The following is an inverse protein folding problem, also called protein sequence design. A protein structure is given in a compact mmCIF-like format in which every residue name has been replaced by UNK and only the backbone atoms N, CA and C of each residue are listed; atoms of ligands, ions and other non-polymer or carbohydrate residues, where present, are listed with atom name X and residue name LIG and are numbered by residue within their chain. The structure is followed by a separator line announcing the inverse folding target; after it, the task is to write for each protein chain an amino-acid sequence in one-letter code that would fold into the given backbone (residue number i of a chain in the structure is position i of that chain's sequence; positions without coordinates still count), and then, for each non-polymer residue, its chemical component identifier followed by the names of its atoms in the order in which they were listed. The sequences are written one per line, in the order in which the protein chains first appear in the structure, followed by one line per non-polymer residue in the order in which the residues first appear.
data_IF_402245422735
#
_entry.id   IF_402245422735
#
_cell.length_a   1.000
_cell.length_b   1.000
_cell.length_c   1.000
_cell.angle_alpha   90.00
_cell.angle_beta   90.00
_cell.angle_gamma   90.00
#
_symmetry.space_group_name_H-M   'P 1'
#
loop_
_entity.id
_entity.type
_entity.pdbx_description
1 polymer ?
#
# COMPACT_ATOMS: atom_id res chain seq x y z
N UNK A 1 -68.51 -11.80 -32.81
CA UNK A 1 -67.90 -10.69 -31.78
C UNK A 1 -67.09 -11.09 -30.93
N UNK A 2 -65.46 -11.65 -30.87
CA UNK A 2 -64.49 -10.38 -30.48
C UNK A 2 -64.71 -10.70 -28.90
N UNK A 3 -63.58 -10.80 -28.50
CA UNK A 3 -62.42 -10.48 -28.65
C UNK A 3 -60.77 -11.21 -28.02
N UNK A 4 -59.75 -11.12 -28.32
CA UNK A 4 -58.41 -11.87 -28.18
C UNK A 4 -58.55 -11.72 -26.28
N UNK A 5 -57.84 -12.53 -25.70
CA UNK A 5 -57.04 -12.38 -24.55
C UNK A 5 -55.48 -12.96 -24.38
N UNK A 6 -54.65 -12.07 -25.87
CA UNK A 6 -53.70 -11.95 -25.84
C UNK A 6 -52.44 -10.87 -24.43
N UNK A 7 -52.05 -11.13 -23.65
CA UNK A 7 -51.23 -10.59 -22.32
C UNK A 7 -50.79 -11.33 -21.40
N UNK A 8 -50.00 -12.00 -21.39
CA UNK A 8 -49.12 -12.92 -19.87
C UNK A 8 -47.54 -12.72 -20.15
N UNK A 9 -47.28 -12.35 -21.59
CA UNK A 9 -45.84 -12.26 -22.12
C UNK A 9 -44.62 -11.18 -21.39
N UNK A 10 -45.43 -10.08 -20.95
CA UNK A 10 -44.38 -9.19 -20.88
C UNK A 10 -43.70 -8.83 -19.33
N UNK A 11 -43.92 -9.33 -18.80
CA UNK A 11 -43.64 -9.72 -17.31
C UNK A 11 -42.98 -10.37 -16.86
N UNK A 12 -42.37 -11.50 -17.60
CA UNK A 12 -40.96 -12.23 -16.95
C UNK A 12 -39.93 -11.60 -17.81
N UNK A 13 -39.83 -11.33 -18.85
CA UNK A 13 -39.02 -10.13 -19.95
C UNK A 13 -38.60 -8.94 -18.44
N UNK A 14 -39.76 -8.26 -18.51
CA UNK A 14 -39.29 -7.40 -17.72
C UNK A 14 -38.55 -7.59 -16.54
N UNK A 15 -39.42 -8.49 -15.68
CA UNK A 15 -38.08 -8.84 -14.29
C UNK A 15 -36.49 -9.27 -14.52
N UNK A 16 -36.41 -9.96 -15.63
CA UNK A 16 -35.44 -10.51 -16.16
C UNK A 16 -34.09 -9.61 -16.41
N UNK A 17 -34.54 -8.52 -16.99
CA UNK A 17 -34.28 -7.35 -17.75
C UNK A 17 -33.81 -6.21 -16.11
N UNK A 18 -34.69 -6.13 -15.34
CA UNK A 18 -34.29 -5.35 -14.33
C UNK A 18 -33.38 -6.36 -13.29
N UNK A 19 -33.46 -7.31 -13.55
CA UNK A 19 -32.27 -8.29 -12.74
C UNK A 19 -30.86 -8.37 -12.98
N UNK A 20 -30.75 -8.18 -14.72
CA UNK A 20 -29.30 -7.83 -15.32
C UNK A 20 -29.13 -6.51 -15.27
N UNK A 21 -29.81 -5.58 -15.00
CA UNK A 21 -29.23 -4.21 -14.79
C UNK A 21 -28.57 -4.37 -13.09
N UNK A 22 -29.60 -4.88 -12.46
CA UNK A 22 -29.30 -4.93 -10.66
C UNK A 22 -28.18 -5.40 -10.90
N UNK A 23 -27.74 -6.45 -11.44
CA UNK A 23 -26.50 -7.24 -11.29
C UNK A 23 -25.37 -6.70 -12.16
N UNK A 24 -25.82 -5.62 -12.87
CA UNK A 24 -24.60 -5.15 -13.96
C UNK A 24 -23.94 -3.99 -12.87
N UNK A 25 -25.26 -3.09 -12.58
CA UNK A 25 -24.64 -2.07 -11.84
C UNK A 25 -24.56 -2.20 -10.39
N UNK A 26 -25.09 -3.13 -9.48
CA UNK A 26 -24.67 -3.74 -8.29
C UNK A 26 -22.91 -4.22 -8.08
N UNK A 27 -22.78 -4.63 -9.51
CA UNK A 27 -21.00 -5.15 -9.50
C UNK A 27 -20.26 -4.19 -9.58
N UNK A 28 -20.46 -3.01 -9.86
CA UNK A 28 -20.33 -1.39 -9.24
C UNK A 28 -18.90 -0.74 -8.31
N UNK A 29 -19.95 -1.18 -7.06
CA UNK A 29 -20.29 -0.20 -5.82
C UNK A 29 -18.81 -0.63 -5.16
N UNK A 30 -18.29 -2.21 -4.92
CA UNK A 30 -17.28 -2.41 -4.84
C UNK A 30 -15.85 -2.09 -5.17
N UNK A 31 -15.18 -0.54 -3.85
CA UNK A 31 -14.16 -0.13 -4.31
C UNK A 31 -12.97 -1.70 -3.71
N UNK A 32 -12.33 -2.18 -4.61
CA UNK A 32 -11.12 -2.99 -3.87
C UNK A 32 -9.85 -2.18 -4.03
N UNK A 33 -9.41 -2.70 -3.13
CA UNK A 33 -8.13 -1.96 -2.92
C UNK A 33 -7.28 -3.20 -3.42
N UNK A 34 -6.24 -3.09 -4.31
CA UNK A 34 -5.22 -3.90 -4.83
C UNK A 34 -4.17 -3.60 -4.51
N UNK A 35 -3.48 -4.44 -3.60
CA UNK A 35 -2.09 -4.34 -2.87
C UNK A 35 -1.06 -4.51 -4.38
N UNK A 36 -0.35 -3.53 -4.55
CA UNK A 36 0.98 -3.50 -5.67
C UNK A 36 2.05 -4.14 -5.39
N UNK A 37 2.62 -3.66 -3.78
CA UNK A 37 3.67 -3.73 -2.98
C UNK A 37 3.71 -4.03 -1.67
N UNK A 38 3.73 -4.87 -1.03
CA UNK A 38 3.40 -5.27 0.46
C UNK A 38 5.05 -5.81 1.02
N UNK A 39 5.64 -4.55 2.16
CA UNK A 39 6.32 -5.49 2.64
C UNK A 39 6.29 -5.84 4.10
N UNK A 40 4.52 -5.91 4.19
CA UNK A 40 4.35 -6.27 6.14
C UNK A 40 4.61 -8.09 5.79
N UNK A 41 5.83 -8.57 6.85
CA UNK A 41 5.76 -9.59 7.41
C UNK A 41 6.86 -10.45 5.99
N UNK A 42 7.88 -9.57 5.04
CA UNK A 42 8.50 -10.26 4.22
C UNK A 42 10.24 -10.16 5.61
N UNK A 43 10.54 -11.53 5.38
CA UNK A 43 11.33 -12.30 6.09
C UNK A 43 12.62 -12.66 5.47
N UNK A 44 12.89 -12.52 3.91
CA UNK A 44 13.83 -12.46 3.50
C UNK A 44 14.55 -10.76 3.29
N UNK A 45 15.41 -11.13 2.64
CA UNK A 45 16.05 -9.68 2.09
C UNK A 45 15.37 -8.91 0.92
N UNK A 46 14.75 -8.25 1.64
CA UNK A 46 13.93 -7.05 0.16
C UNK A 46 15.01 -6.48 -0.68
N UNK A 47 16.29 -5.86 -0.29
CA UNK A 47 17.30 -5.72 -1.74
C UNK A 47 16.92 -4.53 -2.50
N UNK A 48 16.45 -3.71 -1.47
CA UNK A 48 15.88 -2.39 -2.05
C UNK A 48 17.41 -1.47 -2.78
N UNK A 49 17.87 -0.46 -3.52
CA UNK A 49 18.47 0.15 -3.47
C UNK A 49 18.80 1.52 -2.33
N UNK A 50 20.18 1.35 -1.82
CA UNK A 50 20.63 2.60 -1.01
C UNK A 50 21.08 3.28 -1.77
N UNK A 51 21.34 4.37 -1.70
CA UNK A 51 22.81 5.61 -1.91
C UNK A 51 22.76 6.66 -1.32
N UNK A 52 23.69 7.22 -0.45
CA UNK A 52 25.03 6.04 -1.00
C UNK A 52 24.95 4.94 -0.40
N UNK A 53 25.92 3.74 -0.52
CA UNK A 53 25.81 2.82 -0.01
C UNK A 53 26.17 3.00 1.63
N UNK A 54 25.32 2.34 2.42
CA UNK A 54 25.42 2.60 4.07
C UNK A 54 24.37 4.28 4.72
N UNK A 55 24.04 4.51 3.68
CA UNK A 55 22.82 5.32 4.29
C UNK A 55 21.72 5.10 4.50
N UNK A 56 20.92 3.77 4.73
CA UNK A 56 19.81 2.93 4.60
C UNK A 56 20.77 1.68 5.04
N UNK A 57 20.61 1.19 6.56
CA UNK A 57 20.34 0.03 6.75
C UNK A 57 19.32 -1.40 6.48
N UNK A 58 19.29 -2.19 6.35
CA UNK A 58 18.33 -3.40 5.94
C UNK A 58 18.56 -4.17 7.26
N UNK A 59 17.39 -3.80 8.05
CA UNK A 59 17.31 -4.79 9.53
C UNK A 59 16.26 -5.79 9.62
N UNK A 60 16.27 -6.75 10.15
CA UNK A 60 14.89 -7.76 11.37
C UNK A 60 14.70 -7.21 11.95
N UNK A 61 13.55 -6.83 12.12
CA UNK A 61 12.64 -5.93 13.78
C UNK A 61 11.45 -6.70 13.97
N UNK A 62 11.22 -7.47 14.92
CA UNK A 62 9.72 -7.66 15.41
C UNK A 62 8.59 -6.42 15.51
N UNK A 63 7.76 -7.42 14.82
CA UNK A 63 6.30 -6.68 15.07
C UNK A 63 5.31 -6.48 16.10
N UNK A 64 4.97 -6.03 15.98
CA UNK A 64 4.00 -5.69 17.55
C UNK A 64 3.52 -7.31 17.51
N UNK A 65 2.93 -8.22 16.72
CA UNK A 65 2.97 -9.60 16.71
C UNK A 65 3.80 -10.33 16.90
N UNK A 66 4.92 -9.43 17.11
CA UNK A 66 6.15 -10.55 17.69
C UNK A 66 7.01 -11.12 16.31
N UNK A 67 6.19 -11.20 15.49
CA UNK A 67 6.71 -11.56 14.07
C UNK A 67 8.30 -10.89 13.73
N UNK A 68 9.61 -11.91 13.12
CA UNK A 68 9.93 -10.84 12.56
C UNK A 68 9.91 -10.25 10.88
N UNK A 69 10.06 -9.53 10.67
CA UNK A 69 9.77 -8.37 9.37
C UNK A 69 11.43 -8.00 9.06
N UNK A 70 11.27 -7.70 8.01
CA UNK A 70 12.46 -6.64 7.09
C UNK A 70 11.98 -5.16 7.12
N UNK A 71 13.26 -4.48 7.51
CA UNK A 71 12.80 -2.99 7.35
C UNK A 71 13.90 -2.64 7.13
N UNK A 72 14.06 -0.87 6.77
CA UNK A 72 15.35 -0.04 6.68
C UNK A 72 15.66 0.97 7.92
N UNK A 73 16.33 0.91 7.70
CA UNK A 73 16.42 2.02 9.59
C UNK A 73 17.88 3.08 9.06
N UNK A 74 17.77 4.16 9.41
CA UNK A 74 19.06 5.24 9.29
C UNK A 74 19.20 6.00 10.33
N UNK A 75 20.07 5.96 10.46
CA UNK A 75 20.72 6.72 12.04
C UNK A 75 22.45 7.48 12.51
N UNK A 76 22.64 8.43 11.09
CA UNK A 76 23.56 9.02 11.46
C UNK A 76 24.04 10.23 12.04
N UNK A 77 23.15 10.32 13.06
CA UNK A 77 22.94 11.38 14.05
C UNK A 77 24.30 12.14 14.72
N UNK A 78 24.82 10.74 15.27
CA UNK A 78 26.19 11.08 15.73
C UNK A 78 27.67 11.33 15.34
N UNK A 79 27.70 11.12 14.07
CA UNK A 79 28.38 10.95 13.32
C UNK A 79 28.61 11.99 12.10
N UNK A 80 28.02 13.24 12.11
CA UNK A 80 28.28 14.32 11.32
C UNK A 80 28.67 15.19 12.10
N UNK A 81 29.76 16.11 11.66
CA UNK A 81 29.52 17.72 12.35
C UNK A 81 28.46 18.27 12.08
N UNK A 82 28.38 19.55 13.04
CA UNK A 82 27.43 20.41 12.74
C UNK A 82 27.58 20.82 11.85
N UNK A 83 26.34 20.92 10.91
CA UNK A 83 25.95 21.41 9.44
C UNK A 83 26.23 20.64 8.24
N UNK A 84 26.29 19.61 8.58
CA UNK A 84 27.17 18.87 7.07
C UNK A 84 25.60 17.94 7.30
N UNK A 85 25.04 18.31 5.47
CA UNK A 85 23.34 17.37 5.55
C UNK A 85 23.83 15.98 5.54
N UNK A 86 22.54 15.45 5.91
CA UNK A 86 22.26 13.66 5.24
C UNK A 86 21.73 14.13 4.20
N UNK A 87 21.98 13.18 3.45
CA UNK A 87 20.95 12.72 1.97
C UNK A 87 21.23 11.90 1.40
N UNK A 88 20.21 10.75 2.18
CA UNK A 88 20.04 9.09 2.24
C UNK A 88 18.94 8.73 1.59
N UNK A 89 18.77 7.86 0.72
CA UNK A 89 17.82 7.78 -0.55
C UNK A 89 17.78 6.26 -0.49
N UNK A 90 16.56 5.87 -0.20
CA UNK A 90 16.36 4.48 -0.18
C UNK A 90 15.21 4.12 -1.81
N UNK A 91 15.29 3.16 -2.52
CA UNK A 91 14.25 3.63 -3.64
C UNK A 91 14.09 1.65 -3.79
N UNK A 92 12.88 1.60 -4.10
CA UNK A 92 11.87 0.51 -3.94
C UNK A 92 12.63 -0.84 -5.22
N UNK A 93 12.23 -1.60 -5.76
CA UNK A 93 12.12 -2.44 -6.94
C UNK A 93 10.66 -1.51 -7.71
N UNK A 94 11.01 -1.77 -8.70
CA UNK A 94 10.08 -1.61 -10.16
C UNK A 94 8.80 -2.33 -9.69
N UNK A 95 7.46 -1.33 -9.37
CA UNK A 95 6.18 -1.47 -9.14
C UNK A 95 5.31 -1.37 -10.12
N UNK A 96 4.87 -2.42 -10.71
CA UNK A 96 3.85 -2.73 -11.87
C UNK A 96 2.57 -1.68 -10.89
N UNK A 97 2.32 -0.66 -12.29
CA UNK A 97 0.60 -0.20 -11.98
C UNK A 97 -0.57 -0.66 -11.90
N UNK A 98 -0.71 -1.90 -13.11
CA UNK A 98 -1.78 -2.74 -13.02
C UNK A 98 -3.22 -2.12 -13.19
N UNK A 99 -2.45 -0.97 -14.06
CA UNK A 99 -3.96 -0.25 -14.61
C UNK A 99 -4.64 0.92 -13.71
N UNK A 100 -4.19 0.68 -12.56
CA UNK A 100 -4.59 1.59 -11.35
C UNK A 100 -3.93 3.24 -11.73
N UNK A 101 -5.45 4.24 -11.91
CA UNK A 101 -4.65 5.59 -12.17
C UNK A 101 -4.60 6.33 -11.13
N UNK A 102 -4.50 5.86 -9.55
CA UNK A 102 -3.99 6.57 -8.59
C UNK A 102 -3.13 5.34 -8.02
N UNK A 103 -2.32 5.66 -7.02
CA UNK A 103 -1.47 4.49 -5.86
C UNK A 103 -1.45 5.24 -4.92
N UNK A 104 -1.78 4.52 -3.86
CA UNK A 104 -2.11 5.12 -2.56
C UNK A 104 -0.78 4.15 -1.83
N UNK A 105 0.29 5.26 -0.79
CA UNK A 105 1.72 4.66 -0.51
C UNK A 105 1.02 4.26 1.06
N UNK A 106 1.16 3.57 2.19
CA UNK A 106 1.02 3.55 3.36
C UNK A 106 2.62 3.03 4.10
N UNK A 107 2.65 3.75 4.90
CA UNK A 107 4.56 3.58 5.47
C UNK A 107 3.90 3.66 7.03
N UNK A 108 4.54 2.18 7.36
CA UNK A 108 4.58 2.13 9.22
C UNK A 108 6.38 2.49 9.22
N UNK A 109 5.97 3.51 10.17
CA UNK A 109 7.71 3.73 10.53
C UNK A 109 7.81 4.39 11.90
N UNK A 110 8.78 4.12 12.72
CA UNK A 110 9.02 4.85 14.19
C UNK A 110 10.20 6.27 13.56
N UNK A 111 10.52 7.14 14.48
CA UNK A 111 11.18 8.13 14.78
C UNK A 111 11.51 8.37 16.16
N UNK A 112 13.35 8.28 16.29
CA UNK A 112 13.82 8.69 17.47
C UNK A 112 13.58 10.19 18.12
N UNK A 113 13.22 10.58 18.93
CA UNK A 113 12.90 11.97 18.58
C UNK A 113 14.70 12.47 19.66
N UNK A 114 15.57 13.67 19.23
CA UNK A 114 16.52 14.14 19.21
C UNK A 114 17.13 14.14 20.35
N UNK A 115 16.15 14.68 20.95
CA UNK A 115 16.54 14.90 22.86
C UNK A 115 16.49 13.53 23.28
N UNK A 116 16.51 12.55 22.80
CA UNK A 116 16.58 11.33 23.27
C UNK A 116 18.03 10.52 22.95
N UNK A 117 18.84 11.07 21.91
CA UNK A 117 20.36 11.13 21.96
C UNK A 117 21.06 11.34 22.59
N UNK A 118 21.33 11.88 23.95
CA UNK A 118 22.16 12.33 25.05
C UNK A 118 23.74 13.11 23.93
N UNK A 119 23.46 13.55 22.39
CA UNK A 119 24.40 14.57 22.11
C UNK A 119 23.80 15.66 22.82
N UNK A 120 24.59 16.31 24.07
CA UNK A 120 24.78 16.86 24.32
C UNK A 120 24.97 17.97 23.30
N UNK A 121 24.08 19.31 23.34
CA UNK A 121 24.74 20.31 22.65
C UNK A 121 25.90 20.98 23.25
N UNK A 122 27.00 21.25 22.16
CA UNK A 122 28.16 21.76 23.10
C UNK A 122 29.10 21.89 23.89
#
# INVERSE_FOLDING_TARGET
MAAEGAARSGSRVAGMVCSLWVLVLGSSVLALEEVLLDTTGETSEIGWLTYPPGGWDEVSVLDDQRRLTRTFEACHVAGAPPGTGQDNWLQTHFVERRGAQRAHIRLHFSVRACASLGVAGG
#
